data_IF_024979591811
#
_entry.id   IF_024979591811
#
_cell.length_a   1.000
_cell.length_b   1.000
_cell.length_c   1.000
_cell.angle_alpha   90.00
_cell.angle_beta   90.00
_cell.angle_gamma   90.00
#
_symmetry.space_group_name_H-M   'P 1'
#
loop_
_entity.id
_entity.type
_entity.pdbx_description
1 polymer ?
#
# COMPACT_ATOMS: atom_id res chain seq x y z
N UNK A 1 -10.78 -10.21 19.63
CA UNK A 1 -11.21 -8.56 19.22
C UNK A 1 -10.83 -8.27 17.88
N UNK A 2 -11.60 -7.87 17.17
CA UNK A 2 -10.45 -7.26 16.02
C UNK A 2 -10.72 -6.17 16.31
N UNK A 3 -9.13 -5.67 15.88
CA UNK A 3 -8.99 -4.25 15.40
C UNK A 3 -9.16 -3.49 14.77
N UNK A 4 -10.37 -3.40 14.78
CA UNK A 4 -11.04 -2.55 13.79
C UNK A 4 -10.55 -1.37 13.91
N UNK A 5 -10.23 -0.78 12.98
CA UNK A 5 -10.05 0.97 13.24
C UNK A 5 -11.08 1.79 11.80
N UNK A 6 -11.48 2.73 12.72
CA UNK A 6 -11.92 3.61 11.62
C UNK A 6 -11.37 4.36 10.93
N UNK A 7 -10.79 3.84 10.10
CA UNK A 7 -9.86 5.13 9.31
C UNK A 7 -10.02 5.81 8.39
N UNK A 8 -11.51 6.23 8.48
CA UNK A 8 -11.84 7.38 7.79
C UNK A 8 -12.30 8.42 8.93
N UNK A 9 -12.53 7.95 10.09
CA UNK A 9 -11.89 8.78 11.87
C UNK A 9 -10.70 9.41 11.51
N UNK A 10 -9.46 8.53 11.33
CA UNK A 10 -8.11 8.61 11.30
C UNK A 10 -7.49 9.57 10.10
N UNK A 11 -8.11 9.59 8.74
CA UNK A 11 -7.87 10.67 8.02
C UNK A 11 -8.37 11.97 8.43
N UNK A 12 -9.82 12.12 8.73
CA UNK A 12 -10.37 13.59 8.94
C UNK A 12 -9.24 14.09 10.45
N UNK A 13 -9.04 12.88 11.38
CA UNK A 13 -8.07 14.02 12.12
C UNK A 13 -6.41 14.11 11.90
N UNK A 14 -6.02 13.81 10.79
CA UNK A 14 -5.11 13.98 10.25
C UNK A 14 -5.13 15.14 9.23
N UNK A 15 -6.59 15.93 9.01
CA UNK A 15 -6.30 16.70 7.97
C UNK A 15 -6.52 15.77 6.62
N UNK A 16 -6.74 14.55 6.17
CA UNK A 16 -6.34 14.39 4.64
C UNK A 16 -7.80 14.19 3.78
N UNK A 17 -8.34 14.91 2.83
CA UNK A 17 -9.42 15.09 2.04
C UNK A 17 -9.26 13.66 1.43
N UNK A 18 -10.51 12.69 1.47
CA UNK A 18 -10.19 11.68 0.77
C UNK A 18 -12.08 12.05 -0.36
N UNK A 19 -11.53 11.16 -1.32
CA UNK A 19 -13.05 10.28 -2.19
C UNK A 19 -13.10 9.10 -2.21
N UNK A 20 -14.43 8.81 -1.78
CA UNK A 20 -14.11 6.80 -1.49
C UNK A 20 -15.51 6.91 -2.64
N UNK A 21 -15.32 5.32 -2.82
CA UNK A 21 -16.46 4.65 -3.95
C UNK A 21 -16.58 3.42 -3.26
N UNK A 22 -17.45 2.95 -2.84
CA UNK A 22 -17.97 1.58 -2.54
C UNK A 22 -18.19 0.55 -3.57
N UNK A 23 -17.73 -0.53 -3.22
CA UNK A 23 -17.65 -1.51 -4.53
C UNK A 23 -17.45 -3.07 -4.00
N UNK A 24 -18.16 -3.96 -5.30
CA UNK A 24 -17.81 -5.21 -4.39
C UNK A 24 -16.60 -5.53 -4.50
N UNK A 25 -15.81 -6.87 -3.40
CA UNK A 25 -14.92 -7.29 -3.31
C UNK A 25 -13.92 -7.80 -4.51
N UNK A 26 -12.31 -6.79 -4.28
CA UNK A 26 -11.81 -7.30 -5.35
C UNK A 26 -10.59 -8.11 -4.55
N UNK A 27 -10.33 -9.17 -4.83
CA UNK A 27 -9.54 -10.67 -4.79
C UNK A 27 -8.22 -10.25 -5.27
N UNK A 28 -8.56 -10.45 -6.78
CA UNK A 28 -7.98 -10.96 -7.81
C UNK A 28 -8.18 -10.24 -8.87
N UNK A 29 -7.11 -10.00 -10.18
CA UNK A 29 -7.45 -8.54 -10.99
C UNK A 29 -8.50 -8.96 -11.88
N UNK A 30 -8.87 -10.55 -12.03
CA UNK A 30 -10.12 -10.73 -12.56
C UNK A 30 -11.24 -10.12 -12.03
N UNK A 31 -11.50 -9.66 -10.68
CA UNK A 31 -12.69 -9.39 -10.07
C UNK A 31 -12.97 -7.90 -10.45
N UNK A 32 -12.15 -7.06 -10.48
CA UNK A 32 -11.60 -5.62 -11.40
C UNK A 32 -12.33 -5.34 -12.35
N UNK A 33 -12.37 -6.09 -13.20
CA UNK A 33 -12.74 -5.89 -14.96
C UNK A 33 -14.48 -5.94 -14.59
N UNK A 34 -15.29 -6.21 -13.53
CA UNK A 34 -16.70 -6.24 -12.83
C UNK A 34 -16.95 -5.16 -12.33
N UNK A 35 -15.99 -3.64 -12.04
CA UNK A 35 -15.79 -3.43 -10.92
C UNK A 35 -15.23 -2.02 -11.78
N UNK A 36 -16.13 -0.80 -11.82
CA UNK A 36 -15.72 0.49 -13.03
C UNK A 36 -15.67 0.99 -11.26
N UNK A 37 -14.14 1.75 -11.80
CA UNK A 37 -13.58 3.11 -10.51
C UNK A 37 -13.58 4.16 -11.05
N UNK A 38 -14.59 5.35 -10.46
CA UNK A 38 -14.80 6.42 -11.37
C UNK A 38 -13.86 7.48 -10.34
N UNK A 39 -13.26 7.29 -9.22
CA UNK A 39 -12.59 8.08 -8.33
C UNK A 39 -11.17 8.67 -9.80
N UNK A 40 -10.55 9.66 -9.43
CA UNK A 40 -9.74 10.16 -10.24
C UNK A 40 -7.80 9.77 -9.52
N UNK A 41 -7.15 9.24 -10.09
CA UNK A 41 -6.06 9.10 -9.89
C UNK A 41 -5.33 7.77 -10.36
N UNK A 42 -4.10 7.65 -9.71
CA UNK A 42 -3.75 6.01 -9.74
C UNK A 42 -3.59 5.03 -9.41
N UNK A 43 -4.55 3.60 -9.70
CA UNK A 43 -4.84 2.94 -9.19
C UNK A 43 -3.11 1.93 -8.53
N UNK A 44 -3.93 1.65 -8.00
CA UNK A 44 -2.06 1.24 -6.81
C UNK A 44 -2.76 -0.53 -6.30
N UNK A 45 -1.25 -1.27 -6.60
CA UNK A 45 -1.10 -2.22 -6.10
C UNK A 45 -0.20 -2.53 -4.96
N UNK A 46 -0.06 -3.05 -3.98
CA UNK A 46 0.94 -3.17 -2.74
C UNK A 46 1.51 -4.98 -2.77
N UNK A 47 2.53 -4.45 -2.63
CA UNK A 47 3.54 -5.86 -2.35
C UNK A 47 4.22 -5.63 -0.61
N UNK A 48 4.01 -7.24 -0.40
CA UNK A 48 4.42 -7.03 0.88
C UNK A 48 5.79 -8.11 0.79
N UNK A 49 6.82 -7.80 1.02
CA UNK A 49 7.88 -8.72 0.69
C UNK A 49 9.25 -8.45 1.57
N UNK A 50 9.97 -9.93 1.68
CA UNK A 50 10.67 -10.10 2.55
C UNK A 50 12.09 -10.50 1.71
N UNK A 51 13.10 -10.26 3.19
CA UNK A 51 14.14 -11.24 2.48
C UNK A 51 14.76 -12.36 3.02
N UNK A 52 15.46 -12.96 2.93
CA UNK A 52 15.70 -14.29 3.99
C UNK A 52 16.41 -13.47 5.45
N UNK A 53 17.00 -12.37 5.64
CA UNK A 53 17.03 -12.24 6.72
C UNK A 53 16.30 -11.26 7.61
N UNK A 54 14.83 -11.86 7.19
CA UNK A 54 13.65 -10.77 7.80
C UNK A 54 13.61 -9.67 7.19
N UNK A 55 14.26 -8.78 6.95
CA UNK A 55 13.87 -7.31 6.62
C UNK A 55 12.53 -7.26 5.71
N UNK A 56 11.57 -6.68 5.91
CA UNK A 56 10.00 -6.30 5.50
C UNK A 56 10.08 -5.00 4.73
N UNK A 57 9.24 -5.21 3.83
CA UNK A 57 9.16 -3.85 3.03
C UNK A 57 7.66 -4.21 2.04
N UNK A 58 7.24 -2.61 2.45
CA UNK A 58 5.99 -2.52 1.79
C UNK A 58 6.07 -1.86 0.69
N UNK A 59 5.46 -1.76 -0.51
CA UNK A 59 5.81 -1.42 -2.09
C UNK A 59 4.48 -0.96 -2.25
N UNK A 60 3.97 0.27 -2.66
CA UNK A 60 3.03 0.77 -3.18
C UNK A 60 3.63 1.37 -4.84
N UNK A 61 2.76 0.52 -5.66
CA UNK A 61 3.42 1.51 -7.01
C UNK A 61 1.83 0.98 -8.28
N UNK A 62 2.15 1.75 -9.36
CA UNK A 62 0.94 1.38 -10.09
C UNK A 62 0.76 -0.06 -10.37
N UNK A 63 -0.54 0.30 -10.58
CA UNK A 63 -1.44 -1.00 -10.31
C UNK A 63 -0.61 -1.95 -12.10
N UNK A 64 -0.78 -0.93 -13.15
CA UNK A 64 -0.80 -1.70 -14.36
C UNK A 64 0.46 -1.92 -14.79
N UNK A 65 1.62 -1.76 -13.93
CA UNK A 65 3.44 -2.08 -14.39
C UNK A 65 3.38 -3.24 -13.73
N UNK A 66 4.47 -3.68 -13.96
CA UNK A 66 5.01 -4.78 -13.67
C UNK A 66 6.49 -5.01 -12.40
N UNK A 67 6.06 -5.26 -11.32
CA UNK A 67 7.54 -4.99 -10.53
C UNK A 67 8.91 -5.45 -10.64
N UNK A 68 9.38 -5.10 -10.50
CA UNK A 68 11.35 -5.57 -10.50
C UNK A 68 11.31 -5.79 -9.02
N UNK A 69 11.64 -6.96 -8.97
CA UNK A 69 11.70 -6.96 -7.35
C UNK A 69 13.17 -6.96 -7.09
N UNK A 70 14.23 -7.34 -8.27
CA UNK A 70 15.73 -7.08 -8.08
C UNK A 70 15.83 -5.43 -7.51
N UNK A 71 15.06 -4.63 -8.65
CA UNK A 71 15.47 -3.13 -8.41
C UNK A 71 14.66 -2.90 -6.88
N UNK A 72 13.61 -3.71 -6.29
CA UNK A 72 12.58 -3.51 -5.86
C UNK A 72 13.81 -3.75 -4.09
N UNK A 73 14.83 -4.59 -4.47
CA UNK A 73 15.23 -5.13 -3.32
C UNK A 73 16.95 -4.45 -3.22
N UNK A 74 17.13 -3.71 -4.13
CA UNK A 74 18.28 -3.20 -4.48
C UNK A 74 18.13 -1.31 -3.72
N UNK A 75 16.95 -1.20 -3.76
CA UNK A 75 16.27 0.19 -3.20
C UNK A 75 16.11 0.29 -1.46
N UNK A 76 15.69 -1.12 -1.04
CA UNK A 76 15.66 -1.37 0.31
C UNK A 76 16.43 -1.67 0.90
N UNK A 77 17.64 -2.11 0.08
CA UNK A 77 19.15 -2.55 0.71
C UNK A 77 19.10 -3.94 1.29
N UNK A 78 17.98 -4.49 0.83
CA UNK A 78 18.00 -6.28 0.96
C UNK A 78 18.43 -6.98 0.16
N UNK A 79 17.95 -8.67 0.37
CA UNK A 79 18.98 -9.76 -0.14
C UNK A 79 17.39 -9.55 -1.19
N UNK A 80 17.69 -10.99 -1.91
CA UNK A 80 16.86 -11.52 -2.32
C UNK A 80 15.19 -11.50 -1.77
N UNK A 81 14.61 -10.67 -3.06
CA UNK A 81 12.47 -10.68 -2.14
C UNK A 81 12.25 -11.87 -2.48
N UNK A 82 11.06 -12.50 -1.63
CA UNK A 82 9.85 -13.09 -1.60
C UNK A 82 8.66 -12.20 -1.24
N UNK A 83 7.93 -12.98 -1.43
CA UNK A 83 6.52 -12.63 -1.25
C UNK A 83 5.93 -12.81 0.50
N UNK A 84 5.44 -11.79 1.23
CA UNK A 84 5.40 -12.79 2.36
C UNK A 84 3.86 -13.26 2.26
N UNK A 85 3.63 -13.96 3.28
CA UNK A 85 2.26 -15.20 3.64
C UNK A 85 1.23 -14.46 3.97
N UNK A 86 -0.03 -15.24 4.36
CA UNK A 86 -1.10 -14.23 4.43
C UNK A 86 -1.15 -14.09 6.57
N UNK A 87 -0.28 -15.33 7.03
CA UNK A 87 0.49 -14.95 8.95
C UNK A 87 1.16 -14.01 8.65
N UNK A 88 2.13 -13.34 8.01
CA UNK A 88 2.91 -12.55 7.83
C UNK A 88 2.27 -10.80 7.60
N UNK A 89 1.24 -11.19 6.87
CA UNK A 89 0.48 -9.60 6.59
C UNK A 89 -0.81 -9.61 7.80
N UNK A 90 -0.85 -10.23 8.46
CA UNK A 90 -1.44 -10.30 9.83
C UNK A 90 -1.22 -9.64 10.92
N UNK A 91 0.27 -10.44 11.33
CA UNK A 91 1.27 -10.25 12.00
C UNK A 91 1.83 -8.84 12.04
N UNK A 92 2.39 -8.25 11.20
CA UNK A 92 2.86 -6.99 10.58
C UNK A 92 2.17 -5.83 10.19
N UNK A 93 0.95 -6.35 9.67
CA UNK A 93 0.37 -5.12 9.28
C UNK A 93 -1.34 -5.03 9.38
N UNK A 94 -1.66 -6.63 10.78
CA UNK A 94 -3.21 -6.67 10.51
C UNK A 94 -4.34 -6.63 9.73
N UNK A 95 -4.15 -7.23 8.43
CA UNK A 95 -4.05 -6.63 7.56
C UNK A 95 -4.17 -8.27 6.05
N UNK A 96 -5.83 -8.51 5.77
CA UNK A 96 -5.73 -9.93 5.11
C UNK A 96 -5.30 -9.44 3.49
N UNK A 97 -4.98 -10.92 2.63
CA UNK A 97 -5.18 -10.77 1.38
C UNK A 97 -6.23 -10.05 0.79
N UNK A 98 -5.64 -9.06 -0.01
CA UNK A 98 -6.57 -8.57 -1.32
C UNK A 98 -7.46 -6.98 -0.18
N UNK A 99 -6.68 -6.73 0.24
CA UNK A 99 -6.81 -5.58 1.64
C UNK A 99 -5.55 -4.48 1.75
N UNK A 100 -4.34 -5.21 1.18
CA UNK A 100 -3.40 -4.64 1.65
C UNK A 100 -3.50 -3.47 1.15
N UNK A 101 -2.58 -2.58 1.65
CA UNK A 101 -2.83 -1.31 1.59
C UNK A 101 -1.64 -0.35 2.19
N UNK A 102 -1.02 1.04 1.73
CA UNK A 102 0.10 1.70 2.34
C UNK A 102 -0.54 2.40 3.68
N UNK A 103 -1.81 1.86 4.29
CA UNK A 103 -2.28 2.87 5.62
C UNK A 103 -2.40 1.45 6.84
N UNK A 104 -1.87 0.97 6.28
CA UNK A 104 -2.14 -0.65 7.07
C UNK A 104 -0.14 -0.34 7.83
N UNK A 105 0.41 0.72 7.13
CA UNK A 105 1.71 0.68 8.31
C UNK A 105 1.35 1.19 9.83
N UNK A 106 0.05 2.02 9.71
CA UNK A 106 -0.13 2.83 10.99
C UNK A 106 -0.03 1.01 12.44
N UNK A 107 -0.09 -0.03 11.93
CA UNK A 107 -0.91 -0.88 13.00
C UNK A 107 0.98 -1.54 13.16
N UNK A 108 2.21 -1.07 12.07
CA UNK A 108 3.38 -1.77 12.87
C UNK A 108 4.29 -0.52 13.44
N UNK A 109 3.86 -1.11 14.27
CA UNK A 109 4.09 -0.38 16.07
C UNK A 109 5.78 -0.31 16.25
N UNK A 110 6.12 -1.20 15.84
CA UNK A 110 7.43 -1.82 16.03
C UNK A 110 8.45 -0.93 15.04
N UNK A 111 8.05 -0.45 14.04
CA UNK A 111 8.83 0.12 12.72
C UNK A 111 9.68 -1.34 12.36
N UNK A 112 9.28 -2.25 11.89
CA UNK A 112 9.91 -3.72 11.12
C UNK A 112 9.53 -3.22 9.82
N UNK A 113 8.84 -2.78 9.18
CA UNK A 113 8.40 -2.60 7.59
C UNK A 113 8.86 -1.53 7.13
N UNK A 114 9.84 -1.60 6.11
CA UNK A 114 10.57 -0.46 5.21
C UNK A 114 9.24 -0.08 3.94
N UNK A 115 9.15 1.21 4.30
CA UNK A 115 7.92 1.35 2.91
C UNK A 115 8.91 2.27 1.95
N UNK A 116 8.84 1.70 0.36
CA UNK A 116 9.15 2.53 -0.91
C UNK A 116 7.59 2.82 -1.62
N UNK A 117 7.71 4.08 -2.34
CA UNK A 117 6.70 4.18 -3.03
C UNK A 117 6.90 4.45 -4.44
N UNK A 118 6.01 4.49 -5.16
CA UNK A 118 6.58 4.71 -6.54
C UNK A 118 7.00 5.85 -7.11
N UNK A 119 8.23 6.18 -7.75
CA UNK A 119 8.49 7.36 -8.02
C UNK A 119 7.35 8.51 -8.92
N UNK A 120 6.62 8.12 -9.47
CA UNK A 120 5.93 8.31 -10.43
C UNK A 120 4.50 8.87 -9.21
N UNK A 121 4.39 8.30 -8.53
CA UNK A 121 3.04 9.25 -7.91
C UNK A 121 3.39 10.54 -7.36
N UNK A 122 4.64 11.08 -7.40
CA UNK A 122 4.77 12.21 -7.26
C UNK A 122 3.71 13.82 -7.87
N UNK A 123 3.41 14.52 -7.27
CA UNK A 123 2.32 15.43 -8.24
C UNK A 123 1.13 14.54 -8.33
N UNK A 124 0.68 13.52 -8.09
CA UNK A 124 -0.81 12.81 -8.16
C UNK A 124 -1.40 12.22 -6.93
N UNK A 125 -2.80 11.98 -7.49
CA UNK A 125 -3.74 11.33 -6.76
C UNK A 125 -3.42 9.81 -6.86
N UNK A 126 -3.42 8.89 -5.75
CA UNK A 126 -4.13 7.66 -5.44
C UNK A 126 -4.65 7.16 -5.21
N UNK A 127 -5.19 5.46 -5.57
CA UNK A 127 -6.40 4.84 -5.60
C UNK A 127 -6.01 3.63 -4.44
N UNK A 128 -6.25 3.77 -3.42
CA UNK A 128 -6.02 3.02 -2.34
C UNK A 128 -7.07 2.34 -1.68
N UNK A 129 -7.27 1.04 -0.80
CA UNK A 129 -8.08 0.68 -0.02
C UNK A 129 -8.02 1.14 1.31
N UNK A 130 -9.13 1.48 1.88
CA UNK A 130 -9.27 2.19 3.13
C UNK A 130 -9.12 0.77 3.95
N UNK A 131 -8.37 -0.20 4.28
CA UNK A 131 -8.61 -1.49 5.44
C UNK A 131 -9.25 -2.23 4.73
N UNK A 132 -10.45 -2.15 3.65
CA UNK A 132 -11.05 -2.87 3.51
C UNK A 132 -11.17 -3.39 1.74
N UNK A 133 -11.66 -4.56 0.90
CA UNK A 133 -11.40 -4.32 -0.35
C UNK A 133 -12.90 -4.33 -1.18
N UNK A 134 -13.90 -3.34 -0.34
CA UNK A 134 -15.45 -3.47 -0.66
C UNK A 134 -15.31 -2.09 -0.89
N UNK A 135 -14.07 -0.94 -0.90
CA UNK A 135 -13.94 0.35 -1.28
C UNK A 135 -12.76 0.65 -2.00
N UNK A 136 -12.51 2.08 -2.44
CA UNK A 136 -11.37 2.72 -2.58
C UNK A 136 -11.51 3.81 -2.19
N UNK A 137 -10.27 4.70 -1.91
CA UNK A 137 -10.57 6.01 -1.89
C UNK A 137 -9.35 6.55 -2.50
N UNK A 138 -9.37 8.02 -3.21
CA UNK A 138 -8.63 8.56 -3.91
C UNK A 138 -7.95 9.64 -2.98
N UNK A 139 -6.36 9.70 -2.58
CA UNK A 139 -6.08 10.86 -2.03
C UNK A 139 -4.64 11.17 -2.56
N UNK A 140 -4.47 12.49 -2.08
CA UNK A 140 -3.23 13.10 -2.90
C UNK A 140 -1.95 12.35 -2.44
N UNK A 141 -1.23 12.23 -3.34
CA UNK A 141 0.27 11.41 -2.53
C UNK A 141 1.21 12.46 -1.67
N UNK A 142 0.80 13.80 -1.68
CA UNK A 142 1.31 14.35 -0.49
C UNK A 142 1.19 13.91 0.90
N UNK A 143 -0.50 13.62 0.57
CA UNK A 143 -1.38 13.40 1.90
C UNK A 143 -0.94 11.56 2.47
N UNK A 144 -0.60 11.28 1.30
CA UNK A 144 0.07 9.65 1.49
C UNK A 144 0.89 10.43 2.05
N UNK A 145 1.94 10.59 1.82
CA UNK A 145 3.34 10.93 2.93
C UNK A 145 3.51 11.43 3.88
N UNK A 146 2.40 12.60 4.33
CA UNK A 146 1.61 13.24 5.51
C UNK A 146 1.56 11.86 6.39
N UNK A 147 1.00 10.75 6.26
CA UNK A 147 -0.01 9.86 6.75
C UNK A 147 1.50 8.94 7.28
N UNK A 148 2.25 8.38 6.39
CA UNK A 148 3.44 7.66 6.76
C UNK A 148 4.42 8.18 7.62
N UNK A 149 4.48 9.41 7.87
CA UNK A 149 5.13 9.86 9.15
C UNK A 149 4.78 10.52 10.19
N UNK A 150 3.25 10.90 10.16
CA UNK A 150 2.32 11.12 10.93
C UNK A 150 2.45 9.52 12.27
N UNK A 151 3.41 8.01 11.40
CA UNK A 151 3.37 7.04 11.71
C UNK A 151 4.36 6.46 12.00
N UNK A 152 5.27 7.97 11.98
CA UNK A 152 6.90 7.60 12.32
C UNK A 152 7.26 6.47 11.64
N UNK A 153 7.10 6.03 9.77
CA UNK A 153 7.42 5.71 9.27
C UNK A 153 8.59 6.29 8.04
N UNK A 154 9.60 5.93 8.17
CA UNK A 154 10.20 6.59 6.64
C UNK A 154 9.81 5.66 5.53
N UNK A 155 10.17 6.87 4.20
CA UNK A 155 9.73 6.24 2.94
C UNK A 155 10.43 6.97 2.12
N UNK A 156 10.52 5.70 0.98
CA UNK A 156 11.65 6.14 -0.04
C UNK A 156 10.69 6.34 -1.42
N UNK A 157 10.96 7.17 -2.22
CA UNK A 157 10.22 6.84 -3.71
C UNK A 157 11.61 6.47 -4.44
N UNK A 158 11.18 5.19 -5.14
CA UNK A 158 12.02 4.52 -6.23
C UNK A 158 11.61 4.15 -7.59
N UNK A 159 12.59 3.66 -8.45
CA UNK A 159 11.96 3.22 -9.78
C UNK A 159 11.96 1.90 -9.17
N UNK A 160 10.19 1.10 -9.51
CA UNK A 160 9.88 -0.11 -9.41
C UNK A 160 10.19 -0.99 -10.34
N UNK A 161 9.71 -1.06 -11.47
CA UNK A 161 9.40 -1.21 -12.63
C UNK A 161 10.06 -1.72 -13.71
N UNK A 162 9.59 -3.19 -13.93
CA UNK A 162 10.43 -3.75 -15.24
C UNK A 162 10.62 -3.05 -16.18
N UNK A 163 12.04 -2.83 -16.91
CA UNK A 163 12.11 -2.66 -18.19
C UNK A 163 11.50 -2.91 -19.49
N UNK A 164 10.28 -2.60 -19.85
CA UNK A 164 9.78 -3.70 -21.20
C UNK A 164 10.40 -2.37 -22.39
#
# INVERSE_FOLDING_TARGET
MSKEVDIFQVLKDLNIPYEKQEHKAIFFEEDSKDVVITLEGTDVKNLFVKDKNKNYGLVSMDLHKRADLKKIAEQFGFGRLSFCNPDELKQYLNITPGSVTPLCIMFDTEKKVKVLYDQNFEGKKVIIHPLRNTASISISFEDLKRFTEHFSHTWKLGDVYKNE
#
